data_IF_620423777564
#
_entry.id   IF_620423777564
#
_cell.length_a   1.000
_cell.length_b   1.000
_cell.length_c   1.000
_cell.angle_alpha   90.00
_cell.angle_beta   90.00
_cell.angle_gamma   90.00
#
_symmetry.space_group_name_H-M   'P 1'
#
loop_
_entity.id
_entity.type
_entity.pdbx_description
1 polymer ?
#
# COMPACT_ATOMS: atom_id res chain seq x y z
N UNK A 1 14.25 2.59 26.36
CA UNK A 1 13.78 1.83 25.29
C UNK A 1 12.48 2.58 24.81
N UNK A 2 12.55 2.86 23.43
CA UNK A 2 11.09 3.64 22.87
C UNK A 2 10.04 2.86 22.80
N UNK A 3 8.88 3.49 23.34
CA UNK A 3 7.57 2.69 22.99
C UNK A 3 7.53 2.19 22.45
N UNK A 4 6.81 0.98 22.18
CA UNK A 4 6.53 0.34 20.61
C UNK A 4 5.19 0.98 20.03
N UNK A 5 5.23 1.58 18.83
CA UNK A 5 4.41 2.69 17.86
C UNK A 5 3.00 1.23 17.63
N UNK A 6 2.08 1.82 17.46
CA UNK A 6 0.65 1.19 17.25
C UNK A 6 0.54 1.53 16.17
N UNK A 7 0.63 0.84 14.99
CA UNK A 7 0.80 0.44 13.54
C UNK A 7 -0.35 -0.33 12.87
N UNK A 8 -1.43 0.43 11.90
CA UNK A 8 -2.27 -0.36 11.42
C UNK A 8 -1.84 -0.78 10.02
N UNK A 9 -2.15 -1.78 9.66
CA UNK A 9 -1.87 -2.17 7.68
C UNK A 9 -2.85 -2.81 7.59
N UNK A 10 -3.29 -2.11 6.39
CA UNK A 10 -4.94 -3.12 5.93
C UNK A 10 -4.47 -3.82 4.35
N UNK A 11 -5.17 -4.63 4.82
CA UNK A 11 -4.94 -5.80 3.60
C UNK A 11 -3.44 -6.59 4.42
N UNK A 12 -3.08 -6.65 5.47
CA UNK A 12 -1.70 -6.93 5.64
C UNK A 12 -1.63 -8.53 5.81
N UNK A 13 -2.93 -9.51 5.90
CA UNK A 13 -2.83 -10.89 5.74
C UNK A 13 -1.61 -11.57 4.65
N UNK A 14 -1.72 -10.88 3.44
CA UNK A 14 -0.79 -11.88 2.67
C UNK A 14 0.11 -10.52 1.63
N UNK A 15 1.14 -11.22 0.75
CA UNK A 15 1.55 -10.53 -0.38
C UNK A 15 2.46 -9.12 0.37
N UNK A 16 2.62 -8.47 -0.19
CA UNK A 16 2.92 -7.37 -0.02
C UNK A 16 2.35 -6.72 1.70
N UNK A 17 1.26 -6.50 2.03
CA UNK A 17 0.79 -6.24 3.61
C UNK A 17 1.41 -7.17 4.51
N UNK A 18 1.35 -8.73 4.25
CA UNK A 18 2.47 -9.48 5.28
C UNK A 18 3.98 -9.30 5.46
N UNK A 19 4.33 -8.82 4.05
CA UNK A 19 5.89 -8.41 4.44
C UNK A 19 5.90 -7.10 5.70
N UNK A 20 5.20 -6.18 5.01
CA UNK A 20 5.13 -4.47 5.93
C UNK A 20 5.14 -5.00 7.29
N UNK A 21 3.55 -6.00 7.45
CA UNK A 21 3.55 -6.41 9.17
C UNK A 21 4.62 -7.12 9.63
N UNK A 22 5.45 -8.27 8.70
CA UNK A 22 6.63 -8.96 9.86
C UNK A 22 7.55 -7.70 9.50
N UNK A 23 7.57 -6.65 9.04
CA UNK A 23 8.64 -5.17 8.71
C UNK A 23 8.94 -4.89 9.85
N UNK A 24 7.34 -4.18 10.10
CA UNK A 24 7.17 -3.21 11.67
C UNK A 24 7.37 -4.18 12.92
N UNK A 25 6.88 -5.94 13.26
CA UNK A 25 6.89 -6.20 14.05
C UNK A 25 8.66 -6.79 14.73
N UNK A 26 9.38 -6.81 13.55
CA UNK A 26 10.69 -7.40 13.51
C UNK A 26 11.24 -5.43 14.14
N UNK A 27 10.48 -4.77 13.93
CA UNK A 27 11.32 -3.40 14.74
C UNK A 27 10.76 -3.16 16.52
N UNK A 28 10.12 -4.44 16.48
CA UNK A 28 9.18 -4.60 17.89
C UNK A 28 7.81 -3.12 18.33
N UNK A 29 7.85 -2.61 16.73
CA UNK A 29 6.04 -2.11 17.24
C UNK A 29 5.09 -3.16 17.36
N UNK A 30 4.05 -2.15 17.71
CA UNK A 30 2.67 -3.01 17.69
C UNK A 30 1.73 -3.02 16.45
N UNK A 31 1.46 -4.22 15.95
CA UNK A 31 1.05 -4.36 14.51
C UNK A 31 -0.55 -4.37 14.92
N UNK A 32 -1.33 -3.96 14.18
CA UNK A 32 -2.75 -4.02 14.05
C UNK A 32 -2.64 -4.59 12.21
N UNK A 33 -3.29 -6.13 11.66
CA UNK A 33 -3.53 -6.63 10.85
C UNK A 33 -5.16 -6.30 10.54
N UNK A 34 -5.79 -5.32 9.62
CA UNK A 34 -6.95 -4.97 8.95
C UNK A 34 -7.25 -5.69 7.57
N UNK A 35 -7.50 -6.82 7.68
CA UNK A 35 -8.04 -7.59 6.36
C UNK A 35 -9.31 -8.49 6.57
N UNK A 36 -10.06 -9.21 5.61
CA UNK A 36 -10.64 -9.75 5.73
C UNK A 36 -10.45 -11.59 5.92
N UNK A 37 -9.60 -11.60 5.72
CA UNK A 37 -8.61 -12.69 6.53
C UNK A 37 -7.94 -12.48 7.50
N UNK A 38 -7.65 -13.39 8.45
CA UNK A 38 -6.86 -13.41 9.63
C UNK A 38 -5.28 -14.53 9.16
N UNK A 39 -3.88 -13.26 9.03
CA UNK A 39 -2.86 -13.48 8.84
C UNK A 39 -1.98 -14.95 9.68
N UNK A 40 -1.80 -15.89 8.48
CA UNK A 40 -0.62 -15.91 8.99
C UNK A 40 0.47 -15.66 9.62
N UNK A 41 0.46 -14.87 11.01
CA UNK A 41 1.60 -14.46 11.71
C UNK A 41 1.03 -14.31 12.95
N UNK A 42 2.54 -15.21 14.23
CA UNK A 42 2.07 -14.77 15.57
C UNK A 42 2.24 -13.40 16.13
N UNK A 43 1.54 -13.17 16.87
CA UNK A 43 2.15 -12.12 17.34
C UNK A 43 1.32 -10.53 16.98
N UNK A 44 0.80 -10.94 16.27
CA UNK A 44 -0.44 -10.04 15.29
C UNK A 44 -1.47 -9.45 15.82
N UNK A 45 -1.89 -8.29 16.17
CA UNK A 45 -3.61 -8.13 16.84
C UNK A 45 -4.40 -8.04 15.25
N UNK A 46 -5.12 -8.86 15.24
CA UNK A 46 -5.73 -9.34 14.18
C UNK A 46 -7.45 -8.44 14.15
N UNK A 47 -7.55 -7.63 13.59
CA UNK A 47 -9.12 -6.94 13.53
C UNK A 47 -9.63 -7.70 11.94
N UNK A 48 -10.81 -8.46 11.80
CA UNK A 48 -11.39 -8.55 10.80
C UNK A 48 -12.44 -7.33 10.11
N UNK A 49 -11.48 -6.50 9.05
CA UNK A 49 -12.40 -5.09 8.55
C UNK A 49 -12.57 -4.90 7.03
N UNK A 50 -13.33 -5.05 6.67
CA UNK A 50 -13.79 -4.91 4.90
C UNK A 50 -13.78 -3.69 4.78
N UNK A 51 -12.68 -2.66 4.40
CA UNK A 51 -12.37 -1.55 4.12
C UNK A 51 -13.21 -0.39 3.42
N UNK A 52 -13.78 -1.15 2.59
CA UNK A 52 -14.77 -0.02 1.48
C UNK A 52 -16.04 -0.27 1.86
N UNK A 53 -16.19 -0.49 3.79
CA UNK A 53 -17.61 0.00 4.35
C UNK A 53 -16.78 0.71 5.43
N UNK A 54 -17.65 1.82 5.47
CA UNK A 54 -17.20 3.18 6.70
C UNK A 54 -17.88 2.50 8.13
N UNK A 55 -18.22 1.82 8.27
CA UNK A 55 -19.31 0.81 9.59
C UNK A 55 -17.99 0.18 10.13
N UNK A 56 -17.32 -0.60 9.14
CA UNK A 56 -16.37 -1.54 9.46
C UNK A 56 -14.94 -0.83 9.70
N UNK A 57 -14.43 0.19 9.01
CA UNK A 57 -13.63 1.13 9.54
C UNK A 57 -13.82 1.85 10.52
N UNK A 58 -14.74 2.07 10.81
CA UNK A 58 -15.39 2.67 12.41
C UNK A 58 -14.96 1.61 13.34
N UNK A 59 -15.42 0.13 13.43
CA UNK A 59 -15.30 -0.10 14.63
C UNK A 59 -13.72 -0.71 14.22
N UNK A 60 -13.25 -0.93 13.68
CA UNK A 60 -11.34 -1.09 13.73
C UNK A 60 -11.27 0.39 14.48
N UNK A 61 -11.24 1.42 14.24
CA UNK A 61 -11.16 2.53 14.85
C UNK A 61 -11.41 2.91 16.35
N UNK A 62 -12.48 2.38 16.40
CA UNK A 62 -12.99 2.31 17.32
C UNK A 62 -12.15 1.37 18.89
N UNK A 63 -12.44 -0.22 18.24
CA UNK A 63 -11.27 -0.68 18.50
C UNK A 63 -9.81 -0.39 19.19
N UNK A 64 -9.00 0.24 17.84
CA UNK A 64 -7.97 0.74 18.37
C UNK A 64 -8.12 1.93 19.41
N UNK A 65 -8.58 2.58 18.88
CA UNK A 65 -9.02 3.87 20.54
C UNK A 65 -9.20 2.72 21.95
N UNK A 66 -10.12 2.07 22.04
CA UNK A 66 -10.26 1.55 23.02
C UNK A 66 -8.75 1.09 23.59
N UNK A 67 -8.01 0.07 23.20
CA UNK A 67 -7.06 -0.51 23.43
C UNK A 67 -5.45 -0.15 23.61
N UNK A 68 -5.65 1.25 22.83
CA UNK A 68 -4.13 1.69 22.54
C UNK A 68 -4.42 3.32 22.68
N UNK A 69 -5.55 4.03 22.81
CA UNK A 69 -5.83 5.47 22.80
C UNK A 69 -5.07 6.47 22.03
N UNK A 70 -4.31 5.64 20.67
CA UNK A 70 -3.79 6.76 19.60
C UNK A 70 -3.17 5.49 18.84
N UNK A 71 -2.81 6.18 17.49
CA UNK A 71 -2.29 5.75 16.35
C UNK A 71 -0.90 6.39 16.12
N UNK A 72 -0.22 5.51 15.55
CA UNK A 72 1.22 6.07 14.86
C UNK A 72 1.14 5.90 13.74
N UNK A 73 0.84 5.05 13.05
CA UNK A 73 1.25 4.26 11.85
C UNK A 73 -0.01 4.11 11.17
N UNK A 74 -0.26 4.58 10.22
CA UNK A 74 -1.49 3.73 8.81
C UNK A 74 -0.82 3.54 8.13
N UNK A 75 -0.83 2.32 7.29
CA UNK A 75 -0.51 1.84 5.86
C UNK A 75 -2.13 1.79 5.43
N UNK A 76 -2.32 2.33 4.24
CA UNK A 76 -3.39 1.53 3.25
C UNK A 76 -2.61 0.75 2.29
N UNK A 77 -2.35 -0.48 2.15
CA UNK A 77 -2.35 -1.62 1.36
C UNK A 77 -3.20 -2.24 0.77
N UNK A 78 -4.43 -2.49 1.19
CA UNK A 78 -5.80 -3.07 0.79
C UNK A 78 -5.63 -2.63 -0.72
N UNK A 79 -6.05 -3.42 -1.75
CA UNK A 79 -6.35 -3.14 -3.04
C UNK A 79 -6.78 -4.58 -4.14
N UNK A 80 -7.02 -4.19 -5.04
CA UNK A 80 -7.50 -4.97 -5.85
C UNK A 80 -7.22 -4.70 -7.74
N UNK A 81 -6.92 -5.60 -8.08
CA UNK A 81 -6.93 -5.31 -9.60
C UNK A 81 -8.15 -6.38 -10.23
N UNK A 82 -8.46 -5.64 -11.58
CA UNK A 82 -9.66 -6.50 -12.35
C UNK A 82 -8.44 -6.19 -13.52
N UNK A 83 -8.75 -6.76 -14.78
CA UNK A 83 -8.05 -7.17 -15.26
C UNK A 83 -9.06 -7.44 -16.78
N UNK A 84 -9.05 -6.12 -17.47
CA UNK A 84 -10.72 -6.30 -18.53
C UNK A 84 -9.80 -5.19 -19.87
N UNK A 85 -10.13 -5.08 -20.65
CA UNK A 85 -10.52 -4.36 -21.75
C UNK A 85 -11.30 -3.43 -21.46
N UNK A 86 -10.69 -1.88 -21.47
CA UNK A 86 -11.82 -0.99 -21.15
C UNK A 86 -13.58 -0.86 -21.71
N UNK A 87 -13.71 -1.55 -23.04
CA UNK A 87 -14.85 -1.69 -23.52
C UNK A 87 -15.84 -2.86 -23.12
N UNK A 88 -15.31 -3.21 -22.38
CA UNK A 88 -15.62 -5.42 -21.44
C UNK A 88 -15.95 -4.42 -20.02
N UNK A 89 -15.60 -3.66 -19.45
CA UNK A 89 -15.32 -3.29 -17.88
C UNK A 89 -16.88 -3.01 -17.64
N UNK A 90 -17.76 -3.81 -16.68
CA UNK A 90 -18.40 -3.25 -15.99
C UNK A 90 -18.28 -2.79 -15.39
N UNK A 91 -19.66 -1.78 -14.91
CA UNK A 91 -19.77 -0.66 -13.84
C UNK A 91 -19.73 -1.24 -12.66
N UNK A 92 -20.17 -2.28 -12.49
CA UNK A 92 -19.92 -3.13 -10.58
C UNK A 92 -18.76 -3.19 -10.70
N UNK A 93 -17.99 -3.68 -11.73
CA UNK A 93 -15.74 -3.70 -11.51
C UNK A 93 -15.16 -2.37 -11.29
N UNK A 94 -15.72 -1.86 -12.06
CA UNK A 94 -15.19 -0.27 -11.74
C UNK A 94 -15.76 0.55 -10.15
N UNK A 95 -16.95 -0.33 -9.62
CA UNK A 95 -17.61 0.34 -8.79
C UNK A 95 -16.54 -0.16 -7.21
N UNK A 96 -16.33 -1.62 -7.90
CA UNK A 96 -15.49 -2.37 -6.86
C UNK A 96 -14.06 -2.02 -6.63
N UNK A 97 -13.65 -1.78 -8.05
CA UNK A 97 -11.84 -0.99 -7.82
C UNK A 97 -12.20 0.15 -7.04
N UNK A 98 -12.87 0.75 -7.39
CA UNK A 98 -12.93 2.48 -6.75
C UNK A 98 -13.23 2.25 -5.21
N UNK A 99 -14.22 1.36 -4.63
CA UNK A 99 -14.16 1.25 -3.44
C UNK A 99 -13.41 0.87 -2.40
N UNK A 100 -12.54 -0.56 -2.90
CA UNK A 100 -11.17 -0.78 -2.55
C UNK A 100 -10.41 -0.41 -2.38
N UNK A 101 -9.85 0.37 -3.36
CA UNK A 101 -8.72 0.82 -3.65
C UNK A 101 -8.69 2.18 -3.38
N UNK A 102 -9.72 3.47 -3.58
CA UNK A 102 -9.62 4.45 -3.37
C UNK A 102 -10.52 5.36 -1.95
N UNK A 103 -11.84 4.41 -2.50
CA UNK A 103 -12.64 5.00 -1.01
C UNK A 103 -12.11 4.42 0.23
N UNK A 104 -11.56 3.10 0.06
CA UNK A 104 -11.04 2.86 1.90
C UNK A 104 -10.16 3.59 1.78
N UNK A 105 -8.95 4.02 1.05
CA UNK A 105 -7.73 4.76 1.69
C UNK A 105 -8.44 6.46 2.07
N UNK A 106 -9.19 7.03 1.27
CA UNK A 106 -10.03 8.12 2.19
C UNK A 106 -10.79 7.32 3.45
N UNK A 107 -11.61 6.39 3.86
CA UNK A 107 -12.31 6.21 4.69
C UNK A 107 -11.75 5.89 6.25
N UNK A 108 -10.27 4.95 5.89
CA UNK A 108 -9.54 4.50 6.89
C UNK A 108 -8.44 5.88 7.33
N UNK A 109 -7.80 7.10 6.35
CA UNK A 109 -7.30 7.76 6.65
C UNK A 109 -8.46 8.54 7.83
N UNK A 110 -9.55 9.18 7.01
CA UNK A 110 -10.59 9.92 7.64
C UNK A 110 -11.19 9.91 9.48
N UNK A 111 -10.86 8.21 9.69
CA UNK A 111 -11.29 7.71 11.21
C UNK A 111 -9.76 7.59 11.42
N UNK A 112 -8.80 7.56 11.11
CA UNK A 112 -7.58 7.24 12.01
C UNK A 112 -7.01 8.78 12.23
N UNK A 113 -7.16 10.19 11.17
CA UNK A 113 -6.54 11.25 12.11
C UNK A 113 -6.72 12.06 13.28
N UNK A 114 -7.98 11.04 14.12
CA UNK A 114 -8.10 11.42 15.37
C UNK A 114 -7.09 10.65 16.02
N UNK A 115 -7.00 10.03 16.53
CA UNK A 115 -6.01 8.61 16.42
C UNK A 115 -4.49 9.58 16.65
N UNK A 116 -4.03 10.02 15.75
CA UNK A 116 -3.34 10.21 15.04
C UNK A 116 -2.92 11.58 15.66
N UNK A 117 -3.81 12.28 16.06
CA UNK A 117 -3.70 13.58 16.86
C UNK A 117 -3.50 13.44 18.33
N UNK A 118 -3.74 11.77 18.56
CA UNK A 118 -4.07 12.07 20.27
C UNK A 118 -3.16 12.71 20.78
N UNK A 119 -2.94 12.46 22.12
CA UNK A 119 -1.52 12.73 23.48
C UNK A 119 -1.40 10.86 23.35
N UNK A 120 -0.03 11.14 22.96
CA UNK A 120 0.86 9.92 22.71
C UNK A 120 1.12 9.54 21.58
N UNK A 121 0.38 9.90 20.30
CA UNK A 121 1.07 9.81 18.99
C UNK A 121 2.72 10.20 18.68
N UNK A 122 3.31 8.99 18.01
CA UNK A 122 4.54 9.69 18.04
C UNK A 122 4.93 9.50 16.26
N UNK A 123 5.47 10.93 15.87
CA UNK A 123 6.01 10.88 14.68
C UNK A 123 4.97 10.20 13.87
N UNK A 124 3.91 10.72 13.33
CA UNK A 124 2.54 10.41 12.95
C UNK A 124 2.74 10.30 11.63
N UNK A 125 2.56 9.06 11.01
CA UNK A 125 2.76 9.00 9.44
C UNK A 125 1.66 7.98 8.74
N UNK A 126 1.12 8.16 7.71
CA UNK A 126 0.29 7.22 6.78
C UNK A 126 1.41 7.19 5.40
N UNK A 127 1.41 6.28 4.81
CA UNK A 127 1.89 5.52 3.38
C UNK A 127 0.61 4.66 2.99
N UNK A 128 0.32 5.30 1.83
CA UNK A 128 -0.35 4.53 0.72
C UNK A 128 0.37 4.00 -0.26
N UNK A 129 -0.31 2.81 -0.65
CA UNK A 129 0.32 1.78 -1.55
C UNK A 129 -0.50 2.24 -3.11
N UNK A 130 0.18 3.23 -3.64
CA UNK A 130 0.03 3.01 -5.14
C UNK A 130 0.65 2.30 -6.12
N UNK A 131 0.52 2.28 -7.18
CA UNK A 131 1.90 1.98 -8.06
C UNK A 131 1.92 2.06 -9.26
N UNK A 132 3.27 1.90 -9.35
CA UNK A 132 3.77 2.75 -11.13
C UNK A 132 3.24 2.75 -12.43
N UNK A 133 1.28 1.91 -12.19
CA UNK A 133 0.77 2.18 -13.15
C UNK A 133 -0.25 3.34 -12.84
N UNK A 134 -0.14 3.88 -11.61
CA UNK A 134 -0.77 5.03 -11.67
C UNK A 134 -0.01 6.24 -12.27
N UNK A 135 1.45 5.78 -12.15
CA UNK A 135 2.16 6.84 -13.51
C UNK A 135 2.63 6.27 -14.78
N UNK A 136 2.22 5.27 -14.78
CA UNK A 136 2.31 4.72 -16.57
C UNK A 136 1.24 3.79 -16.48
N UNK A 137 1.22 3.37 -17.95
CA UNK A 137 -0.01 2.21 -18.06
C UNK A 137 0.37 1.16 -18.84
N UNK A 138 -0.28 -0.27 -18.19
CA UNK A 138 -0.34 -1.46 -18.96
C UNK A 138 -1.87 -1.76 -19.74
N UNK A 139 -1.71 -2.55 -20.68
CA UNK A 139 -3.38 -2.75 -21.16
C UNK A 139 -3.63 -3.47 -20.16
N UNK A 140 -5.38 -3.62 -20.43
CA UNK A 140 -6.31 -4.45 -19.47
C UNK A 140 -6.37 -3.40 -18.07
N UNK A 141 -5.72 -2.59 -17.62
CA UNK A 141 -5.74 -1.67 -16.19
C UNK A 141 -6.08 -0.43 -16.04
N UNK A 142 -7.61 0.11 -16.86
CA UNK A 142 -7.62 0.71 -16.88
C UNK A 142 -8.09 1.58 -15.61
N UNK A 143 -8.77 0.56 -15.16
CA UNK A 143 -9.90 1.11 -13.49
C UNK A 143 -8.37 1.40 -12.43
N UNK A 144 -7.51 -0.21 -12.59
CA UNK A 144 -7.05 -0.17 -11.60
C UNK A 144 -5.87 1.00 -11.73
N UNK A 145 -5.18 1.33 -13.20
CA UNK A 145 -4.43 2.71 -13.29
C UNK A 145 -5.37 3.94 -12.45
N UNK A 146 -6.08 4.36 -13.28
CA UNK A 146 -6.98 5.55 -12.40
C UNK A 146 -7.00 5.27 -11.11
N UNK A 147 -7.14 4.21 -10.01
CA UNK A 147 -7.53 4.00 -8.85
C UNK A 147 -6.41 4.64 -7.80
N UNK A 148 -5.11 4.14 -8.96
CA UNK A 148 -3.87 4.06 -7.69
C UNK A 148 -3.22 5.56 -8.51
N UNK A 149 -3.44 6.35 -9.56
CA UNK A 149 -3.33 8.11 -9.74
C UNK A 149 -3.85 8.69 -8.90
N UNK A 150 -5.21 7.93 -8.49
CA UNK A 150 -6.53 8.83 -7.23
C UNK A 150 -5.50 8.71 -5.69
N UNK A 151 -5.25 7.10 -5.33
CA UNK A 151 -4.23 7.61 -4.15
C UNK A 151 -3.14 8.09 -4.53
N UNK A 152 -2.41 8.28 -5.19
CA UNK A 152 -1.27 8.86 -5.43
C UNK A 152 -1.67 10.95 -5.15
N UNK A 153 -2.91 11.30 -5.89
CA UNK A 153 -3.05 12.56 -5.87
C UNK A 153 -3.70 12.85 -4.23
N UNK A 154 -4.46 12.02 -3.51
CA UNK A 154 -5.32 11.97 -2.29
C UNK A 154 -3.37 11.66 -1.07
N UNK A 155 -3.08 11.22 -1.43
CA UNK A 155 -1.72 11.16 -0.57
C UNK A 155 -0.74 12.93 -0.67
N UNK A 156 -1.03 13.51 -1.84
CA UNK A 156 -0.68 14.73 -1.71
C UNK A 156 -1.34 15.90 -0.71
N UNK A 157 -2.40 15.77 -0.94
CA UNK A 157 -3.43 16.68 -0.28
C UNK A 157 -3.63 16.35 0.98
N UNK A 158 -3.84 14.99 1.68
CA UNK A 158 -3.74 15.11 3.32
C UNK A 158 -2.29 15.36 3.79
N UNK A 159 -1.09 15.49 2.93
CA UNK A 159 0.60 15.65 3.44
C UNK A 159 0.00 17.36 3.88
N UNK A 160 -0.77 17.66 2.78
CA UNK A 160 -0.84 19.40 3.00
C UNK A 160 -1.92 20.06 3.80
N UNK A 161 -2.90 19.04 3.91
CA UNK A 161 -3.89 19.75 4.96
C UNK A 161 -3.37 18.95 6.81
N UNK A 162 -3.23 18.03 6.62
CA UNK A 162 -2.71 17.40 7.79
C UNK A 162 -0.91 17.69 8.07
N UNK A 163 -0.27 18.09 7.57
CA UNK A 163 1.61 18.43 7.92
C UNK A 163 1.52 19.59 9.19
N UNK A 164 0.62 20.57 9.29
CA UNK A 164 0.66 21.39 10.04
C UNK A 164 0.26 20.82 11.61
N UNK A 165 -0.38 19.45 11.42
CA UNK A 165 -0.67 18.94 12.95
C UNK A 165 0.51 17.99 13.16
N UNK A 166 1.65 17.91 12.36
CA UNK A 166 2.94 16.37 12.54
C UNK A 166 2.43 15.26 11.61
N UNK A 167 1.59 15.16 11.16
CA UNK A 167 0.80 14.19 10.00
C UNK A 167 1.75 14.05 9.03
N UNK A 168 2.69 12.79 8.46
CA UNK A 168 2.53 13.15 7.39
C UNK A 168 2.92 11.98 6.33
N UNK A 169 2.40 12.46 5.26
CA UNK A 169 1.42 11.41 4.28
C UNK A 169 2.57 11.40 2.98
N UNK A 170 2.67 10.05 2.60
CA UNK A 170 3.63 9.90 1.56
C UNK A 170 2.68 8.69 0.85
N UNK A 171 2.87 8.22 -0.95
CA UNK A 171 2.46 7.32 -1.37
C UNK A 171 3.64 6.34 -1.61
N UNK A 172 3.92 5.03 -1.94
CA UNK A 172 5.07 4.05 -2.05
C UNK A 172 4.14 3.51 -3.23
N UNK A 173 4.84 3.69 -4.86
CA UNK A 173 4.20 3.01 -5.85
C UNK A 173 5.22 2.30 -6.43
N UNK A 174 4.81 0.78 -5.91
CA UNK A 174 5.71 -0.49 -6.46
C UNK A 174 5.42 -0.76 -7.80
N UNK A 175 6.90 -1.58 -8.61
CA UNK A 175 6.92 -1.64 -9.85
C UNK A 175 6.40 -3.49 -9.76
N UNK A 176 7.11 -3.75 -10.64
CA UNK A 176 6.48 -4.98 -10.66
C UNK A 176 7.07 -6.31 -9.63
N UNK A 177 6.08 -6.92 -8.20
CA UNK A 177 6.26 -7.41 -7.42
C UNK A 177 6.29 -8.97 -7.67
N UNK A 178 7.03 -9.53 -7.26
CA UNK A 178 6.98 -11.27 -7.14
C UNK A 178 6.25 -11.84 -5.99
N UNK A 179 4.67 -11.88 -6.13
CA UNK A 179 3.43 -12.54 -5.08
C UNK A 179 2.45 -13.33 -6.22
N UNK A 180 1.96 -14.17 -5.26
CA UNK A 180 1.42 -14.85 -6.39
C UNK A 180 0.06 -14.31 -7.03
N UNK A 181 0.09 -13.16 -6.73
CA UNK A 181 -0.96 -11.73 -7.57
C UNK A 181 -0.31 -12.17 -8.78
N UNK A 182 0.76 -11.79 -9.07
CA UNK A 182 1.24 -12.06 -10.47
C UNK A 182 1.92 -12.83 -10.97
N UNK A 183 1.80 -14.19 -10.15
CA UNK A 183 1.92 -15.59 -10.78
C UNK A 183 1.15 -16.46 -11.37
N UNK A 184 -0.24 -15.85 -11.34
CA UNK A 184 -1.20 -16.70 -11.45
C UNK A 184 -1.62 -15.92 -13.38
N UNK A 185 -0.57 -14.17 -13.58
CA UNK A 185 -0.57 -13.88 -15.10
C UNK A 185 0.57 -14.54 -15.95
N UNK A 186 1.45 -15.03 -14.73
CA UNK A 186 2.75 -15.16 -15.44
C UNK A 186 2.24 -16.89 -15.83
N UNK A 187 1.26 -17.59 -15.19
CA UNK A 187 0.79 -18.85 -15.30
C UNK A 187 0.37 -19.39 -17.15
N UNK A 188 -0.23 -18.43 -17.52
CA UNK A 188 -1.03 -18.26 -18.64
C UNK A 188 0.08 -18.20 -19.47
N UNK A 189 1.24 -18.43 -19.61
CA UNK A 189 2.42 -18.20 -20.50
C UNK A 189 2.94 -19.79 -20.82
N UNK A 190 2.84 -20.53 -22.15
CA UNK A 190 3.37 -21.76 -22.16
C UNK A 190 4.87 -21.47 -21.75
N UNK A 191 5.59 -20.61 -22.20
CA UNK A 191 7.33 -20.76 -22.03
C UNK A 191 7.40 -19.67 -20.66
N UNK A 192 7.17 -19.76 -19.77
CA UNK A 192 7.37 -19.41 -18.32
C UNK A 192 8.97 -18.49 -18.39
N UNK A 193 9.86 -19.42 -18.95
CA UNK A 193 11.68 -18.92 -18.14
C UNK A 193 11.49 -17.89 -19.44
N UNK A 194 11.20 -17.58 -20.69
CA UNK A 194 11.01 -16.86 -21.46
C UNK A 194 10.76 -15.60 -21.33
N UNK A 195 9.31 -15.49 -20.28
CA UNK A 195 8.95 -15.10 -19.71
C UNK A 195 9.17 -13.63 -18.13
N UNK A 196 9.61 -14.89 -17.74
CA UNK A 196 10.08 -14.76 -16.28
C UNK A 196 11.70 -13.12 -16.86
N UNK A 197 12.71 -13.95 -17.77
CA UNK A 197 13.51 -13.18 -18.13
C UNK A 197 13.20 -12.11 -18.67
N UNK A 198 11.90 -11.82 -19.82
CA UNK A 198 11.79 -10.87 -20.67
C UNK A 198 11.38 -9.88 -19.27
N UNK A 199 10.75 -9.94 -18.36
CA UNK A 199 10.05 -9.10 -17.24
C UNK A 199 11.15 -8.62 -16.75
N UNK A 200 12.33 -9.60 -15.95
CA UNK A 200 13.52 -8.96 -15.05
C UNK A 200 14.02 -7.87 -16.09
N UNK A 201 14.46 -8.32 -17.62
CA UNK A 201 14.78 -7.24 -18.46
C UNK A 201 14.56 -5.92 -18.58
N UNK A 202 12.83 -6.09 -18.14
CA UNK A 202 12.51 -4.58 -18.09
C UNK A 202 13.17 -3.52 -16.71
N UNK A 203 13.46 -4.27 -15.49
CA UNK A 203 14.25 -3.85 -15.08
C UNK A 203 15.74 -3.42 -14.32
N UNK A 204 15.94 -2.13 -14.77
CA UNK A 204 17.43 -2.20 -14.82
C UNK A 204 18.39 -2.53 -13.28
N UNK A 205 17.94 -2.87 -12.30
CA UNK A 205 18.07 -3.80 -11.50
C UNK A 205 18.67 -5.56 -11.56
N UNK A 206 17.45 -5.44 -13.23
CA UNK A 206 17.60 -7.35 -13.04
C UNK A 206 17.28 -8.19 -12.47
N UNK A 207 16.24 -7.53 -11.88
CA UNK A 207 15.24 -8.79 -11.18
C UNK A 207 14.06 -8.19 -11.24
N UNK A 208 12.92 -8.96 -10.65
CA UNK A 208 11.74 -8.23 -9.60
C UNK A 208 11.74 -7.70 -8.26
N UNK A 209 11.07 -7.29 -8.36
CA UNK A 209 11.02 -6.50 -6.76
C UNK A 209 10.14 -7.73 -6.20
N UNK A 210 11.08 -7.84 -4.36
CA UNK A 210 9.89 -8.38 -3.70
C UNK A 210 9.28 -7.99 -2.41
N UNK A 211 8.08 -8.38 -1.51
CA UNK A 211 7.32 -7.92 -1.00
C UNK A 211 8.40 -6.86 0.67
N UNK A 212 9.57 -7.45 0.57
CA UNK A 212 10.01 -6.83 1.60
C UNK A 212 11.25 -5.30 1.00
N UNK A 213 10.96 -5.50 -0.27
CA UNK A 213 11.77 -4.11 -1.22
C UNK A 213 10.57 -3.05 -0.78
N UNK A 214 9.60 -3.67 -0.96
CA UNK A 214 8.21 -2.41 -0.18
C UNK A 214 7.98 -2.23 0.87
N UNK A 215 7.81 -3.12 1.42
CA UNK A 215 7.74 -3.46 3.38
C UNK A 215 8.95 -2.23 3.96
N UNK A 216 10.42 -2.66 3.46
CA UNK A 216 11.74 -1.42 3.63
C UNK A 216 11.51 0.05 3.43
N UNK A 217 10.97 0.54 2.32
CA UNK A 217 10.34 1.31 1.97
C UNK A 217 9.57 2.19 2.98
N UNK A 218 8.32 1.28 3.09
CA UNK A 218 7.26 1.81 3.72
C UNK A 218 7.08 2.17 5.46
N UNK A 219 8.56 1.24 6.07
CA UNK A 219 9.06 1.34 7.10
C UNK A 219 9.76 3.00 7.28
N UNK A 220 10.86 3.00 6.57
CA UNK A 220 11.26 4.13 6.07
C UNK A 220 10.76 5.21 6.17
N UNK A 221 9.83 5.20 5.42
CA UNK A 221 8.71 6.65 5.08
C UNK A 221 7.50 6.67 6.00
N UNK A 222 7.72 6.04 7.41
CA UNK A 222 7.02 5.78 8.26
C UNK A 222 8.06 6.22 9.72
N UNK A 223 9.44 6.08 9.51
CA UNK A 223 10.20 6.57 10.59
C UNK A 223 10.66 7.97 10.81
N UNK A 224 11.43 8.11 12.43
CA UNK A 224 11.96 9.58 12.00
C UNK A 224 12.74 10.05 11.56
N UNK A 225 13.45 8.95 10.42
CA UNK A 225 14.56 9.25 9.72
C UNK A 225 13.79 9.66 8.31
N UNK A 226 12.75 9.66 7.63
CA UNK A 226 11.90 10.54 7.27
C UNK A 226 11.24 11.64 7.51
N UNK A 227 11.83 12.40 8.20
CA UNK A 227 10.68 13.55 9.36
C UNK A 227 10.65 14.46 8.27
N UNK A 228 11.00 14.52 7.44
CA UNK A 228 11.38 16.11 6.06
C UNK A 228 10.33 15.33 4.74
N UNK A 229 10.11 14.14 4.48
CA UNK A 229 9.29 13.39 3.33
C UNK A 229 8.15 13.38 3.98
N UNK A 230 7.03 14.53 2.71
CA UNK A 230 5.82 14.19 3.19
C UNK A 230 5.44 15.20 1.42
N UNK A 231 4.00 14.64 1.59
CA UNK A 231 3.54 14.95 0.24
C UNK A 231 4.32 14.18 -1.08
N UNK A 232 5.46 12.91 -1.05
CA UNK A 232 6.16 12.73 -2.17
C UNK A 232 5.49 10.97 -2.44
N UNK A 233 5.48 10.77 -3.92
CA UNK A 233 5.44 9.47 -4.49
C UNK A 233 6.56 8.45 -4.60
N UNK A 234 6.77 7.95 -3.80
CA UNK A 234 8.27 7.12 -3.95
C UNK A 234 8.10 5.56 -4.91
N UNK A 235 8.32 6.01 -6.38
CA UNK A 235 8.82 4.83 -6.68
C UNK A 235 9.55 3.75 -6.43
N UNK A 236 8.92 2.63 -6.11
CA UNK A 236 9.75 1.25 -6.11
C UNK A 236 9.71 0.18 -7.05
N UNK A 237 10.63 0.47 -7.66
CA UNK A 237 10.67 -0.54 -9.24
C UNK A 237 11.71 -1.18 -9.72
N UNK A 238 12.56 -0.87 -9.17
CA UNK A 238 13.77 -1.10 -10.01
C UNK A 238 14.53 -0.62 -11.16
N UNK A 239 13.91 1.04 -11.32
CA UNK A 239 14.31 1.91 -12.54
C UNK A 239 13.59 1.26 -13.45
N UNK A 240 12.35 0.87 -13.61
CA UNK A 240 11.46 0.38 -14.84
C UNK A 240 11.38 1.79 -15.30
N UNK A 241 10.47 2.98 -14.68
CA UNK A 241 9.93 3.76 -15.37
C UNK A 241 11.21 4.82 -15.72
N UNK A 242 12.20 4.51 -14.99
CA UNK A 242 13.33 5.77 -15.66
C UNK A 242 13.95 5.12 -16.62
N UNK A 243 13.80 3.77 -17.50
CA UNK A 243 14.28 3.70 -19.04
C UNK A 243 13.57 4.11 -19.70
N UNK A 244 14.02 4.98 -20.53
CA UNK A 244 14.13 4.89 -21.83
C UNK A 244 14.13 4.01 -22.79
N UNK A 245 12.94 3.57 -23.45
CA UNK A 245 13.47 2.73 -24.22
C UNK A 245 14.60 2.88 -25.89
N UNK A 246 15.35 2.50 -25.76
CA UNK A 246 16.55 2.51 -27.13
C UNK A 246 16.02 1.95 -28.31
N UNK A 247 16.46 1.90 -29.92
CA UNK A 247 15.76 0.93 -30.45
C UNK A 247 16.91 0.02 -30.40
N UNK A 248 16.83 -1.53 -30.34
CA UNK A 248 17.91 -2.31 -30.77
C UNK A 248 18.57 -1.92 -31.54
N UNK A 249 19.96 -2.13 -31.51
CA UNK A 249 21.16 -1.41 -32.24
C UNK A 249 21.40 -2.77 -32.66
#
# INVERSE_FOLDING_TARGET
>A
MSTPRIVIVTGGAQNIGAAIVARFQAAGDTVICADLNEPDAEGVTFIETDVAREASVRDLMTRVEFDFGHLDVLVNNAGICIEEPIADTREEDWDRVMAVNVKSTFLTTKHALPLMRAEGAQHPAIVNISSIEGLGANPLHSVYAASKAAVAAFSHNTALEYGPFGIRCNAVAPGWINTPFNEQFLDQFPDRAAVDAAIEALHPVGRLGTPEDIANTVFWLASADAAFVTGQEVVVDGGRLAKLPLPAL
#
